data_IF_703522796202
#
_entry.id   IF_703522796202
#
_cell.length_a   1.000
_cell.length_b   1.000
_cell.length_c   1.000
_cell.angle_alpha   90.00
_cell.angle_beta   90.00
_cell.angle_gamma   90.00
#
_symmetry.space_group_name_H-M   'P 1'
#
loop_
_entity.id
_entity.type
_entity.pdbx_description
1 polymer ?
#
# COMPACT_ATOMS: atom_id res chain seq x y z
N UNK A 1 16.27 11.87 -32.45
CA UNK A 1 16.33 10.77 -31.62
C UNK A 1 17.65 10.64 -31.27
N UNK A 2 18.46 10.28 -30.73
CA UNK A 2 19.90 9.93 -30.57
C UNK A 2 19.82 8.29 -31.13
N UNK A 3 20.16 7.62 -31.94
CA UNK A 3 20.09 6.31 -32.00
C UNK A 3 20.36 5.14 -31.10
N UNK A 4 21.36 5.92 -30.00
CA UNK A 4 21.67 4.63 -28.35
C UNK A 4 20.32 4.66 -28.14
N UNK A 5 19.40 5.91 -27.97
CA UNK A 5 18.17 6.06 -27.00
C UNK A 5 16.98 5.56 -27.63
N UNK A 6 17.22 5.22 -29.15
CA UNK A 6 16.05 4.24 -29.24
C UNK A 6 16.79 2.49 -29.07
N UNK A 7 17.66 2.23 -29.17
CA UNK A 7 18.44 0.97 -28.96
C UNK A 7 17.73 0.39 -27.52
N UNK A 8 18.20 1.44 -26.43
CA UNK A 8 17.93 1.22 -25.43
C UNK A 8 16.37 0.93 -24.91
N UNK A 9 15.73 1.85 -25.49
CA UNK A 9 14.30 2.09 -25.35
C UNK A 9 13.72 0.56 -26.09
N UNK A 10 13.68 0.21 -27.02
CA UNK A 10 13.70 -1.50 -27.85
C UNK A 10 13.89 -3.00 -26.70
N UNK A 11 15.52 -2.23 -26.38
CA UNK A 11 15.94 -3.45 -25.14
C UNK A 11 14.68 -3.19 -24.43
N UNK A 12 13.99 -2.16 -23.65
CA UNK A 12 13.53 -2.27 -22.47
C UNK A 12 12.36 -2.84 -22.46
N UNK A 13 11.29 -2.28 -23.89
CA UNK A 13 10.27 -2.82 -24.15
C UNK A 13 10.29 -4.37 -24.54
N UNK A 14 11.11 -4.95 -24.82
CA UNK A 14 11.40 -6.39 -24.97
C UNK A 14 11.60 -7.24 -23.63
N UNK A 15 12.51 -6.69 -22.72
CA UNK A 15 12.82 -6.96 -21.37
C UNK A 15 11.32 -6.56 -20.59
N UNK A 16 10.42 -6.09 -20.55
CA UNK A 16 9.15 -5.57 -20.36
C UNK A 16 8.33 -6.87 -20.90
N UNK A 17 8.33 -7.03 -22.00
CA UNK A 17 7.68 -8.25 -22.33
C UNK A 17 8.52 -9.61 -21.78
N UNK A 18 9.30 -10.14 -21.85
CA UNK A 18 9.98 -10.94 -20.95
C UNK A 18 9.42 -11.31 -19.90
N UNK A 19 9.46 -10.35 -18.52
CA UNK A 19 9.49 -9.76 -17.25
C UNK A 19 7.55 -10.36 -17.40
N UNK A 20 6.71 -9.98 -17.93
CA UNK A 20 5.48 -10.30 -17.95
C UNK A 20 4.84 -12.02 -18.40
N UNK A 21 5.64 -12.66 -19.09
CA UNK A 21 6.02 -13.40 -19.25
C UNK A 21 6.61 -14.31 -18.44
N UNK A 22 7.22 -13.93 -17.20
CA UNK A 22 8.27 -14.91 -16.58
C UNK A 22 9.21 -15.48 -16.93
N UNK A 23 9.65 -14.68 -17.67
CA UNK A 23 10.65 -15.28 -18.92
C UNK A 23 12.47 -14.25 -18.21
N UNK A 24 11.87 -13.53 -17.31
CA UNK A 24 13.22 -12.19 -16.71
C UNK A 24 12.31 -11.88 -15.49
N UNK A 25 13.64 -12.32 -14.68
CA UNK A 25 12.96 -11.33 -13.03
C UNK A 25 13.55 -9.83 -13.33
N UNK A 26 12.45 -9.00 -12.73
CA UNK A 26 12.44 -7.70 -13.07
C UNK A 26 14.09 -7.01 -12.49
N UNK A 27 14.32 -6.13 -12.32
CA UNK A 27 15.70 -5.98 -11.79
C UNK A 27 15.08 -4.89 -10.92
N UNK A 28 13.67 -4.15 -10.29
CA UNK A 28 13.52 -4.09 -9.31
C UNK A 28 11.70 -4.68 -8.38
N UNK A 29 11.24 -4.60 -7.94
CA UNK A 29 10.09 -4.43 -7.41
C UNK A 29 9.57 -3.93 -6.30
N UNK A 30 8.62 -3.08 -5.97
CA UNK A 30 8.55 -2.30 -5.39
C UNK A 30 7.25 -2.66 -4.41
N UNK A 31 7.23 -3.48 -3.42
CA UNK A 31 6.12 -4.39 -2.79
C UNK A 31 5.97 -3.58 -1.38
N UNK A 32 4.71 -2.83 -1.43
CA UNK A 32 3.72 -1.78 -0.49
C UNK A 32 3.90 -3.13 1.11
N UNK A 33 4.92 -3.41 1.50
CA UNK A 33 4.49 -4.84 2.72
C UNK A 33 3.58 -3.89 3.71
N UNK A 34 2.67 -4.95 3.95
CA UNK A 34 1.52 -4.42 4.51
C UNK A 34 2.02 -4.33 6.33
N UNK A 35 2.20 -3.23 6.68
CA UNK A 35 2.51 -3.44 7.95
C UNK A 35 1.37 -3.83 8.75
N UNK A 36 1.88 -4.21 10.34
CA UNK A 36 0.86 -5.38 11.77
C UNK A 36 -0.06 -3.80 11.47
N UNK A 37 -1.54 -3.94 10.99
CA UNK A 37 -2.54 -2.89 11.03
C UNK A 37 -2.86 -2.64 13.15
N UNK A 38 -3.52 -4.00 13.22
CA UNK A 38 -3.37 -3.71 15.15
C UNK A 38 -2.39 -3.12 15.93
N UNK A 39 -0.88 -3.26 15.02
CA UNK A 39 0.05 -2.63 15.94
C UNK A 39 -0.50 -0.99 15.77
N UNK A 40 -0.07 -0.98 14.25
CA UNK A 40 -0.75 0.92 14.20
C UNK A 40 -1.90 1.58 14.77
N UNK A 41 -2.81 0.85 15.03
CA UNK A 41 -4.29 1.01 15.14
C UNK A 41 -3.74 1.15 16.75
N UNK A 42 -3.12 0.29 17.94
CA UNK A 42 -2.40 0.57 19.54
C UNK A 42 -1.68 1.46 19.26
N UNK A 43 -0.85 1.99 18.45
CA UNK A 43 -0.19 3.17 18.35
C UNK A 43 -0.86 4.35 18.41
N UNK A 44 -1.97 4.47 17.41
CA UNK A 44 -2.88 5.58 17.78
C UNK A 44 -3.98 5.34 18.83
N UNK A 45 -4.09 5.03 19.67
CA UNK A 45 -4.28 4.40 21.26
C UNK A 45 -6.07 5.20 20.53
N UNK A 46 -6.53 3.79 19.60
CA UNK A 46 -7.80 4.04 19.60
C UNK A 46 -9.02 2.65 19.10
N UNK A 47 -9.74 2.95 19.33
CA UNK A 47 -10.72 1.83 19.20
C UNK A 47 -10.57 0.95 17.53
N UNK A 48 -11.11 -0.34 18.07
CA UNK A 48 -11.53 -1.03 16.09
C UNK A 48 -12.58 -0.17 15.37
N UNK A 49 -13.58 0.15 16.17
CA UNK A 49 -14.64 1.06 15.23
C UNK A 49 -14.03 2.61 14.84
N UNK A 50 -13.11 3.47 15.88
CA UNK A 50 -12.53 4.64 15.69
C UNK A 50 -11.58 3.98 14.13
N UNK A 51 -11.24 3.35 14.25
CA UNK A 51 -9.24 3.36 13.55
C UNK A 51 -10.26 2.38 11.97
N UNK A 52 -11.39 1.83 11.92
CA UNK A 52 -12.39 1.94 11.05
C UNK A 52 -12.59 2.73 10.36
N UNK A 53 -13.38 3.60 10.81
CA UNK A 53 -14.01 5.36 10.23
C UNK A 53 -13.09 6.18 9.73
N UNK A 54 -12.00 5.68 10.85
CA UNK A 54 -10.84 6.66 10.20
C UNK A 54 -10.16 6.34 8.54
N UNK A 55 -10.16 5.11 8.57
CA UNK A 55 -9.50 4.62 7.20
C UNK A 55 -10.68 4.41 6.18
N UNK A 56 -11.92 4.80 6.61
CA UNK A 56 -12.98 4.12 5.61
C UNK A 56 -13.46 3.34 4.77
N UNK A 57 -13.38 2.69 5.96
CA UNK A 57 -13.59 1.21 6.04
C UNK A 57 -14.85 0.51 7.31
N UNK A 58 -15.79 -0.67 6.82
CA UNK A 58 -16.11 -1.18 7.74
C UNK A 58 -15.62 -1.95 8.98
N UNK A 59 -16.05 -1.85 10.16
CA UNK A 59 -15.21 -2.78 11.57
C UNK A 59 -15.08 -3.56 11.08
N UNK A 60 -15.66 -5.24 10.52
CA UNK A 60 -15.66 -6.07 9.89
C UNK A 60 -14.91 -6.74 8.87
N UNK A 61 -14.59 -5.03 8.08
CA UNK A 61 -13.12 -5.22 7.02
C UNK A 61 -11.92 -5.25 7.82
N UNK A 62 -11.72 -4.45 9.02
CA UNK A 62 -10.55 -3.97 9.64
C UNK A 62 -10.44 -5.51 10.69
N UNK A 63 -11.38 -6.00 11.47
CA UNK A 63 -11.36 -7.23 11.76
C UNK A 63 -10.49 -8.39 11.23
N UNK A 64 -11.18 -8.42 10.07
CA UNK A 64 -10.81 -9.72 9.43
C UNK A 64 -9.16 -9.76 8.87
N UNK A 65 -8.98 -7.63 8.48
CA UNK A 65 -7.46 -7.87 8.36
C UNK A 65 -6.25 -7.84 9.54
N UNK A 66 -7.08 -7.32 10.61
CA UNK A 66 -6.11 -7.91 12.13
C UNK A 66 -5.93 -8.96 12.51
N UNK A 67 -6.79 -9.97 11.90
CA UNK A 67 -6.78 -11.16 12.56
C UNK A 67 -6.53 -12.04 11.29
N UNK A 68 -6.17 -11.66 9.76
CA UNK A 68 -5.11 -11.64 8.67
C UNK A 68 -5.93 -12.67 8.09
N UNK A 69 -7.26 -12.84 8.22
CA UNK A 69 -8.38 -13.77 7.24
C UNK A 69 -8.53 -13.13 5.68
N UNK A 70 -8.49 -11.91 5.92
CA UNK A 70 -8.09 -10.67 4.55
C UNK A 70 -6.77 -10.40 4.61
N UNK A 71 -6.59 -9.65 3.32
CA UNK A 71 -5.40 -9.05 3.29
C UNK A 71 -5.88 -6.83 2.53
N UNK A 72 -5.45 -6.47 2.99
CA UNK A 72 -5.91 -5.17 2.92
C UNK A 72 -5.28 -4.79 1.26
N UNK A 73 -5.52 -4.56 0.14
CA UNK A 73 -5.83 -4.23 -1.17
C UNK A 73 -5.63 -3.28 -1.80
N UNK A 74 -4.96 -2.12 -2.53
CA UNK A 74 -4.82 -1.24 -3.44
C UNK A 74 -4.62 0.06 -2.29
N UNK A 75 -5.61 0.95 -2.81
CA UNK A 75 -5.33 2.44 -1.82
C UNK A 75 -5.30 1.78 -0.44
N UNK A 76 -6.34 1.17 0.25
CA UNK A 76 -6.03 0.68 1.32
C UNK A 76 -4.58 0.50 1.46
N UNK A 77 -3.49 -0.53 1.53
CA UNK A 77 -2.75 -0.99 1.51
C UNK A 77 -1.44 0.62 1.76
N UNK A 78 -1.66 1.49 1.10
CA UNK A 78 -1.37 2.69 1.15
C UNK A 78 -1.43 3.62 2.27
N UNK A 79 -2.86 3.93 2.46
CA UNK A 79 -3.28 4.19 3.72
C UNK A 79 -2.47 3.68 4.99
N UNK A 80 -2.87 2.28 5.08
CA UNK A 80 -1.84 1.83 6.28
C UNK A 80 -0.66 2.18 5.71
N UNK A 81 0.17 2.19 5.09
CA UNK A 81 1.20 2.66 4.99
C UNK A 81 1.37 4.33 5.76
N UNK A 82 0.93 5.32 5.26
CA UNK A 82 0.83 6.42 6.30
C UNK A 82 0.59 6.50 7.37
N UNK A 83 -0.45 6.00 7.94
CA UNK A 83 -1.23 5.60 9.22
C UNK A 83 0.10 5.01 10.05
N UNK A 84 1.02 4.15 9.74
CA UNK A 84 2.07 3.62 10.43
C UNK A 84 3.15 4.81 10.41
N UNK A 85 3.52 5.65 9.35
CA UNK A 85 4.80 6.40 9.50
C UNK A 85 4.28 7.49 9.91
N UNK A 86 3.22 8.62 9.58
CA UNK A 86 2.92 9.19 10.39
C UNK A 86 0.83 9.15 10.55
N UNK A 87 1.09 8.29 11.77
CA UNK A 87 0.14 8.27 12.60
C UNK A 87 -0.93 9.82 12.87
N UNK A 88 0.36 10.78 13.69
CA UNK A 88 -0.95 12.44 13.83
C UNK A 88 -1.42 13.33 12.57
N UNK A 89 -0.60 12.75 11.76
CA UNK A 89 -1.11 13.31 10.14
C UNK A 89 -2.35 12.94 9.70
N UNK A 90 -2.78 11.08 9.70
CA UNK A 90 -3.60 11.26 9.49
C UNK A 90 -4.61 11.08 10.26
N UNK A 91 -4.60 11.65 11.91
CA UNK A 91 -5.46 12.01 12.78
C UNK A 91 -6.08 13.06 12.64
N UNK A 92 -4.88 14.07 12.02
CA UNK A 92 -5.34 15.56 12.01
C UNK A 92 -6.27 15.80 10.69
N UNK A 93 -5.71 14.95 9.36
CA UNK A 93 -6.45 14.98 7.98
C UNK A 93 -7.87 14.72 8.42
N UNK A 94 -8.14 14.05 9.22
CA UNK A 94 -9.56 13.02 9.48
C UNK A 94 -10.23 13.46 10.35
N UNK A 95 -10.06 14.35 11.42
CA UNK A 95 -10.53 15.03 12.44
C UNK A 95 -10.85 16.00 11.62
N UNK A 96 -9.80 17.36 10.96
CA UNK A 96 -10.56 18.34 10.20
C UNK A 96 -11.63 18.04 9.26
N UNK A 97 -12.62 17.31 9.21
CA UNK A 97 -13.78 17.12 8.42
C UNK A 97 -14.59 16.68 9.43
N UNK A 98 -14.97 17.89 10.38
CA UNK A 98 -16.07 17.42 10.93
C UNK A 98 -16.57 19.11 11.16
#
# INVERSE_FOLDING_TARGET
MKTNDFEKLLASVKQAGQIKRGLLKPGRVSRIKVPDIKAIRERLSVSQVQFAHMIGVHVTTLQNWEQGRRQPHGPAKALLKVASEKPEAVLEALHAAA
#
